data_IF_421227909095
#
_entry.id   IF_421227909095
#
_cell.length_a   1.000
_cell.length_b   1.000
_cell.length_c   1.000
_cell.angle_alpha   90.00
_cell.angle_beta   90.00
_cell.angle_gamma   90.00
#
_symmetry.space_group_name_H-M   'P 1'
#
loop_
_entity.id
_entity.type
_entity.pdbx_description
1 polymer ?
#
# COMPACT_ATOMS: atom_id res chain seq x y z
N UNK A 1 -15.35 23.24 -8.09
CA UNK A 1 -14.51 22.80 -6.60
C UNK A 1 -14.78 23.84 -5.68
N UNK A 2 -15.27 22.95 -4.79
CA UNK A 2 -15.41 24.35 -3.28
C UNK A 2 -14.45 23.63 -2.32
N UNK A 3 -13.85 24.61 -1.65
CA UNK A 3 -12.52 24.23 -0.50
C UNK A 3 -13.24 24.22 1.17
N UNK A 4 -14.20 23.96 0.92
CA UNK A 4 -15.45 23.99 2.30
C UNK A 4 -15.07 23.05 3.07
N UNK A 5 -14.51 21.52 2.68
CA UNK A 5 -14.03 20.36 3.17
C UNK A 5 -13.14 19.80 2.69
N UNK A 6 -11.94 20.45 3.13
CA UNK A 6 -10.34 19.39 3.10
C UNK A 6 -9.65 19.16 4.09
N UNK A 7 -10.46 17.65 3.91
CA UNK A 7 -9.66 17.04 5.64
C UNK A 7 -8.29 16.72 5.37
N UNK A 8 -7.54 16.94 4.29
CA UNK A 8 -6.35 16.56 3.99
C UNK A 8 -5.96 17.50 2.85
N UNK A 9 -4.45 17.93 2.81
CA UNK A 9 -3.68 18.76 1.78
C UNK A 9 -2.74 17.77 1.27
N UNK A 10 -3.54 17.37 -0.32
CA UNK A 10 -3.28 16.63 -1.25
C UNK A 10 -2.86 16.84 -2.32
N UNK A 11 -2.44 18.13 -3.02
CA UNK A 11 -3.14 18.74 -4.41
C UNK A 11 -2.30 18.05 -5.32
N UNK A 12 -1.55 17.19 -5.30
CA UNK A 12 -0.90 16.29 -6.49
C UNK A 12 -2.10 15.47 -6.65
N UNK A 13 -2.33 14.77 -6.12
CA UNK A 13 -3.58 13.80 -5.89
C UNK A 13 -5.12 14.24 -6.45
N UNK A 14 -5.51 15.61 -5.98
CA UNK A 14 -6.57 16.31 -6.36
C UNK A 14 -6.60 16.28 -7.26
N UNK A 15 -5.10 17.23 -8.24
CA UNK A 15 -5.20 17.82 -9.46
C UNK A 15 -5.16 16.47 -10.47
N UNK A 16 -4.99 15.41 -10.21
CA UNK A 16 -4.85 13.83 -10.85
C UNK A 16 -5.84 13.59 -10.80
N UNK A 17 -6.94 13.06 -10.23
CA UNK A 17 -8.47 13.14 -9.72
C UNK A 17 -9.47 14.10 -10.64
N UNK A 18 -8.95 15.55 -10.49
CA UNK A 18 -9.79 16.27 -11.51
C UNK A 18 -9.67 16.42 -12.93
N UNK A 19 -8.55 16.24 -13.32
CA UNK A 19 -7.85 16.46 -14.64
C UNK A 19 -8.03 14.73 -15.01
N UNK A 20 -7.54 13.77 -14.34
CA UNK A 20 -7.97 12.52 -15.55
C UNK A 20 -9.58 11.95 -15.29
N UNK A 21 -9.87 12.51 -14.18
CA UNK A 21 -11.52 12.52 -13.92
C UNK A 21 -12.64 13.40 -15.68
N UNK A 22 -12.07 14.13 -15.57
CA UNK A 22 -12.37 15.41 -16.76
C UNK A 22 -12.26 14.70 -18.17
N UNK A 23 -11.20 13.87 -18.07
CA UNK A 23 -10.52 13.26 -19.77
C UNK A 23 -11.50 11.88 -19.77
N UNK A 24 -11.37 11.46 -18.62
CA UNK A 24 -11.30 9.92 -18.99
C UNK A 24 -12.65 9.23 -18.71
N UNK A 25 -13.71 10.15 -17.37
CA UNK A 25 -14.74 9.85 -16.96
C UNK A 25 -14.65 8.91 -15.83
N UNK A 26 -15.79 7.81 -16.64
CA UNK A 26 -15.97 6.37 -16.11
C UNK A 26 -15.20 5.58 -16.71
N UNK A 27 -14.00 5.56 -17.92
CA UNK A 27 -13.79 4.87 -18.49
C UNK A 27 -12.10 3.85 -17.59
N UNK A 28 -12.79 2.94 -16.81
CA UNK A 28 -11.74 2.54 -16.10
C UNK A 28 -10.03 1.88 -16.46
N UNK A 29 -10.38 1.22 -17.77
CA UNK A 29 -9.36 1.18 -18.71
C UNK A 29 -7.99 2.40 -18.51
N UNK A 30 -8.56 3.67 -18.97
CA UNK A 30 -7.57 4.56 -19.03
C UNK A 30 -6.90 5.06 -17.38
N UNK A 31 -7.98 5.12 -16.28
CA UNK A 31 -7.32 4.84 -15.13
C UNK A 31 -6.10 4.04 -14.51
N UNK A 32 -6.50 2.63 -14.92
CA UNK A 32 -5.42 1.37 -14.71
C UNK A 32 -4.75 1.44 -15.86
N UNK A 33 -4.24 2.27 -16.57
CA UNK A 33 -3.51 2.12 -17.68
C UNK A 33 -2.19 3.65 -16.93
N UNK A 34 -3.26 4.76 -16.75
CA UNK A 34 -2.54 5.54 -16.18
C UNK A 34 -1.81 5.26 -14.82
N UNK A 35 -2.00 4.58 -13.88
CA UNK A 35 -1.75 3.91 -12.88
C UNK A 35 -0.28 3.13 -12.79
N UNK A 36 -0.81 2.41 -13.84
CA UNK A 36 0.85 1.11 -14.58
C UNK A 36 1.44 2.01 -14.91
N UNK A 37 1.61 3.11 -15.79
CA UNK A 37 2.63 3.99 -16.17
C UNK A 37 3.14 4.84 -14.69
N UNK A 38 2.59 4.98 -13.85
CA UNK A 38 3.33 5.95 -13.05
C UNK A 38 3.94 4.61 -12.22
N UNK A 39 3.37 3.22 -11.85
CA UNK A 39 4.46 2.72 -11.16
C UNK A 39 5.75 2.41 -12.26
N UNK A 40 5.89 2.17 -13.32
CA UNK A 40 6.69 2.00 -14.08
C UNK A 40 7.60 3.17 -13.82
N UNK A 41 7.13 4.50 -14.26
CA UNK A 41 8.01 5.33 -13.72
C UNK A 41 8.74 5.57 -12.36
N UNK A 42 8.08 5.35 -11.54
CA UNK A 42 8.29 5.01 -10.15
C UNK A 42 9.51 3.99 -9.74
N UNK A 43 9.34 2.89 -11.01
CA UNK A 43 10.50 1.57 -11.05
C UNK A 43 11.70 1.97 -11.38
N UNK A 44 11.60 3.04 -12.33
CA UNK A 44 12.65 3.24 -12.80
C UNK A 44 13.13 4.53 -12.35
N UNK A 45 12.53 4.98 -11.37
CA UNK A 45 13.37 5.77 -10.35
C UNK A 45 14.09 5.21 -9.09
N UNK A 46 13.32 4.41 -8.93
CA UNK A 46 13.76 3.29 -7.74
C UNK A 46 15.13 2.37 -8.23
N UNK A 47 15.28 2.06 -9.47
CA UNK A 47 16.37 1.03 -9.80
C UNK A 47 17.80 2.18 -10.25
N UNK A 48 16.91 3.56 -10.35
CA UNK A 48 17.97 4.80 -11.16
C UNK A 48 18.76 4.53 -9.60
N UNK A 49 18.10 5.11 -8.78
CA UNK A 49 18.14 5.23 -7.31
C UNK A 49 19.33 4.08 -6.48
N UNK A 50 18.67 2.66 -6.64
CA UNK A 50 19.32 1.48 -6.33
C UNK A 50 21.03 1.85 -7.18
N UNK A 51 20.92 1.72 -8.35
CA UNK A 51 22.32 1.81 -9.09
C UNK A 51 23.05 2.63 -8.61
N UNK A 52 22.64 3.87 -8.22
CA UNK A 52 23.08 5.29 -7.24
C UNK A 52 24.04 4.82 -5.87
N UNK A 53 22.76 4.19 -4.83
CA UNK A 53 23.29 3.66 -3.93
C UNK A 53 23.89 2.39 -3.87
N UNK A 54 24.04 1.01 -4.68
CA UNK A 54 25.02 0.28 -4.55
C UNK A 54 26.78 0.52 -5.36
N UNK A 55 26.32 1.33 -6.19
CA UNK A 55 27.56 1.65 -7.11
C UNK A 55 27.83 0.84 -8.00
N UNK A 56 28.93 0.93 -8.85
CA UNK A 56 29.23 0.37 -9.75
C UNK A 56 29.86 -1.47 -9.72
N UNK A 57 30.25 -1.32 -8.45
CA UNK A 57 30.69 -3.06 -7.97
C UNK A 57 29.41 -3.44 -7.84
N UNK A 58 28.43 -3.17 -7.34
CA UNK A 58 27.04 -3.90 -7.69
C UNK A 58 25.77 -3.64 -8.48
N UNK A 59 26.30 -3.36 -9.66
CA UNK A 59 25.21 -3.02 -10.51
C UNK A 59 24.73 -4.03 -11.30
N UNK A 60 24.48 -5.59 -10.90
CA UNK A 60 23.77 -6.07 -11.66
C UNK A 60 22.49 -6.24 -9.85
N UNK A 61 23.35 -6.39 -8.95
CA UNK A 61 21.95 -5.94 -7.89
C UNK A 61 21.16 -5.09 -8.25
N UNK A 62 21.55 -3.78 -8.57
CA UNK A 62 20.72 -2.76 -9.07
C UNK A 62 19.59 -2.74 -9.64
N UNK A 63 19.95 -4.07 -11.02
CA UNK A 63 19.53 -4.10 -11.84
C UNK A 63 18.03 -5.19 -11.51
N UNK A 64 18.56 -6.22 -10.39
CA UNK A 64 17.54 -7.31 -10.07
C UNK A 64 16.95 -6.36 -8.98
N UNK A 65 17.41 -5.25 -8.36
CA UNK A 65 16.43 -4.89 -7.44
C UNK A 65 14.94 -3.87 -7.96
N UNK A 66 15.45 -2.95 -9.16
CA UNK A 66 14.86 -2.55 -10.11
C UNK A 66 13.75 -3.26 -10.65
N UNK A 67 14.10 -4.69 -11.29
CA UNK A 67 13.25 -5.53 -11.54
C UNK A 67 12.10 -6.10 -10.43
N UNK A 68 13.15 -6.44 -9.51
CA UNK A 68 11.86 -6.95 -8.04
C UNK A 68 11.15 -6.10 -7.72
N UNK A 69 11.22 -4.28 -7.53
CA UNK A 69 10.44 -3.64 -7.38
C UNK A 69 9.18 -3.76 -8.37
N UNK A 70 9.38 -3.48 -9.57
CA UNK A 70 8.58 -3.22 -10.46
C UNK A 70 7.56 -4.84 -10.47
N UNK A 71 7.72 -5.74 -10.19
CA UNK A 71 6.95 -7.01 -10.15
C UNK A 71 6.83 -7.64 -8.68
N UNK A 72 7.24 -6.26 -7.62
CA UNK A 72 6.60 -6.90 -6.32
C UNK A 72 5.06 -6.76 -6.49
N UNK A 73 4.89 -8.14 -5.42
CA UNK A 73 3.18 -8.39 -5.21
C UNK A 73 2.78 -7.34 -4.09
N UNK A 74 3.38 -6.74 -3.34
CA UNK A 74 3.27 -5.89 -2.45
C UNK A 74 2.57 -3.98 -2.98
N UNK A 75 2.93 -4.05 -4.21
CA UNK A 75 2.38 -3.13 -4.80
C UNK A 75 1.47 -3.05 -5.49
N UNK A 76 0.19 -4.10 -5.49
CA UNK A 76 -0.78 -4.65 -6.15
C UNK A 76 -1.92 -3.47 -5.57
N UNK A 77 -1.89 -3.17 -4.33
CA UNK A 77 -2.99 -2.16 -3.84
C UNK A 77 -2.90 -1.13 -4.46
N UNK A 78 -1.51 -0.45 -4.04
CA UNK A 78 -1.41 1.18 -4.53
C UNK A 78 -1.32 1.01 -6.27
N UNK A 79 -1.58 0.18 -7.42
CA UNK A 79 -1.15 -0.01 -8.38
C UNK A 79 -2.54 0.13 -9.02
N UNK A 80 -3.55 -0.90 -8.39
CA UNK A 80 -5.09 -1.73 -8.56
C UNK A 80 -5.98 -0.22 -8.22
N UNK A 81 -5.78 -0.49 -6.99
CA UNK A 81 -6.43 0.57 -6.39
C UNK A 81 -6.38 2.42 -6.67
N UNK A 82 -7.62 2.98 -7.74
CA UNK A 82 -7.59 4.55 -7.85
C UNK A 82 -6.77 5.37 -6.61
N UNK A 83 -7.53 5.33 -5.86
CA UNK A 83 -6.96 6.17 -4.69
C UNK A 83 -5.96 5.49 -4.00
N UNK A 84 -5.57 4.47 -4.37
CA UNK A 84 -3.93 4.39 -4.47
C UNK A 84 -3.15 4.84 -5.00
N UNK A 85 -2.85 5.62 -5.48
CA UNK A 85 -2.45 7.03 -6.61
C UNK A 85 -1.37 7.59 -5.68
N UNK A 86 -2.03 8.09 -4.63
CA UNK A 86 -0.65 8.55 -3.67
C UNK A 86 0.31 8.15 -3.44
N UNK A 87 0.56 6.26 -2.95
CA UNK A 87 1.64 6.00 -2.83
C UNK A 87 2.66 6.11 -3.78
N UNK A 88 1.90 5.86 -5.28
CA UNK A 88 2.95 5.96 -6.63
C UNK A 88 3.14 6.98 -6.52
N UNK A 89 2.72 8.12 -6.45
CA UNK A 89 3.34 9.66 -6.45
C UNK A 89 5.00 9.93 -5.30
N UNK A 90 3.98 9.68 -4.34
CA UNK A 90 4.74 10.21 -2.80
C UNK A 90 6.77 8.74 -3.34
N UNK A 91 6.37 7.36 -3.84
CA UNK A 91 7.47 6.94 -4.07
C UNK A 91 8.43 7.33 -5.36
N UNK A 92 7.59 7.83 -6.62
CA UNK A 92 8.35 8.24 -7.54
C UNK A 92 8.70 9.21 -7.19
N UNK A 93 8.14 10.34 -6.18
CA UNK A 93 8.97 12.30 -6.11
C UNK A 93 10.07 11.90 -4.77
N UNK A 94 9.30 11.22 -3.81
CA UNK A 94 10.88 10.91 -3.21
C UNK A 94 12.20 10.00 -3.70
N UNK A 95 12.07 8.74 -4.16
CA UNK A 95 13.03 8.18 -4.94
C UNK A 95 13.96 9.68 -6.17
N UNK A 96 13.24 10.36 -6.59
CA UNK A 96 13.69 11.24 -7.35
C UNK A 96 14.42 12.46 -6.30
N UNK A 97 13.61 12.78 -5.24
CA UNK A 97 14.61 13.65 -4.91
C UNK A 97 15.59 12.92 -3.77
N UNK A 98 15.95 12.08 -3.52
CA UNK A 98 17.22 11.39 -2.94
C UNK A 98 18.12 10.60 -4.04
N UNK A 99 17.47 11.03 -5.37
CA UNK A 99 18.42 10.34 -6.55
C UNK A 99 19.11 11.89 -6.77
N UNK A 100 18.17 12.94 -6.86
CA UNK A 100 18.64 14.06 -7.22
C UNK A 100 19.76 15.06 -5.69
N UNK A 101 19.30 14.82 -4.72
CA UNK A 101 20.59 14.74 -3.62
C UNK A 101 21.66 14.49 -3.76
N UNK A 102 21.47 13.57 -3.90
CA UNK A 102 22.89 12.44 -4.39
C UNK A 102 23.90 13.20 -5.53
N UNK A 103 22.75 13.41 -6.58
CA UNK A 103 23.75 14.21 -7.69
C UNK A 103 24.29 15.45 -7.24
N UNK A 104 23.87 16.29 -6.77
CA UNK A 104 24.17 17.28 -6.43
C UNK A 104 25.06 17.57 -5.29
N UNK A 105 25.28 16.62 -4.66
CA UNK A 105 26.34 16.04 -3.83
C UNK A 105 27.59 15.91 -4.22
N UNK A 106 27.68 15.11 -5.40
CA UNK A 106 28.79 14.91 -6.54
C UNK A 106 29.31 15.48 -7.89
N UNK A 107 28.13 16.08 -8.51
CA UNK A 107 28.54 17.36 -9.24
C UNK A 107 28.55 18.83 -8.71
N UNK A 108 28.29 19.21 -7.43
CA UNK A 108 28.40 20.57 -6.82
C UNK A 108 26.90 21.46 -7.35
N UNK A 109 26.24 20.79 -8.85
CA UNK A 109 25.26 21.37 -9.81
C UNK A 109 23.97 22.10 -8.73
N UNK A 110 23.80 23.03 -8.54
CA UNK A 110 22.55 24.08 -8.29
C UNK A 110 21.22 23.47 -8.69
N UNK A 111 21.22 23.25 -9.73
CA UNK A 111 20.54 22.62 -10.81
C UNK A 111 19.76 21.25 -10.13
N UNK A 112 20.61 19.99 -9.91
CA UNK A 112 20.34 18.87 -9.38
C UNK A 112 20.03 19.25 -8.18
N UNK A 113 20.33 20.12 -6.77
CA UNK A 113 19.87 20.91 -5.39
C UNK A 113 17.95 20.66 -5.70
N UNK A 114 18.26 22.21 -6.68
CA UNK A 114 16.62 22.46 -7.17
C UNK A 114 15.65 21.41 -7.58
N UNK A 115 16.14 20.16 -8.24
CA UNK A 115 15.56 19.56 -8.90
C UNK A 115 15.09 18.61 -8.15
N UNK A 116 16.01 18.20 -6.65
CA UNK A 116 15.92 17.53 -5.54
C UNK A 116 14.55 18.16 -4.71
N UNK A 117 14.94 19.06 -4.48
CA UNK A 117 13.87 20.10 -2.98
C UNK A 117 12.90 20.02 -4.20
N UNK A 118 12.36 20.44 -4.98
CA UNK A 118 11.42 20.39 -6.24
C UNK A 118 9.99 19.20 -6.07
N UNK A 119 11.30 18.06 -6.17
CA UNK A 119 10.87 16.45 -5.74
C UNK A 119 10.09 16.32 -4.24
N UNK A 120 10.91 16.60 -3.30
CA UNK A 120 10.31 17.06 -2.32
C UNK A 120 9.27 17.32 -2.19
N UNK A 121 9.08 18.30 -2.61
CA UNK A 121 7.60 19.49 -1.99
C UNK A 121 6.70 18.51 -2.70
N UNK A 122 6.68 17.76 -4.27
CA UNK A 122 6.13 17.31 -4.65
C UNK A 122 5.55 15.78 -4.17
N UNK A 123 6.53 15.34 -3.37
CA UNK A 123 6.54 14.03 -1.91
C UNK A 123 5.07 14.43 -1.41
N UNK A 124 5.74 15.55 -0.86
CA UNK A 124 4.51 16.36 0.15
C UNK A 124 3.23 16.60 -0.38
N UNK A 125 3.18 17.24 -1.09
CA UNK A 125 2.15 17.43 -1.53
C UNK A 125 1.23 16.10 -2.24
N UNK A 126 1.75 15.37 -2.14
CA UNK A 126 1.41 14.07 -2.82
C UNK A 126 0.58 12.84 -1.78
N UNK A 127 1.59 13.26 -0.56
CA UNK A 127 0.66 11.85 1.12
C UNK A 127 1.57 13.05 2.19
N UNK A 128 1.40 13.15 3.17
CA UNK A 128 1.39 13.48 4.53
C UNK A 128 3.40 12.54 4.90
N UNK A 129 2.96 11.07 4.09
CA UNK A 129 3.75 10.26 4.49
C UNK A 129 5.28 10.30 3.93
N UNK A 130 5.18 11.23 2.83
CA UNK A 130 6.80 11.84 2.43
C UNK A 130 7.85 12.22 3.22
N UNK A 131 7.26 12.59 4.79
CA UNK A 131 7.95 12.75 6.12
C UNK A 131 9.35 11.81 5.94
N UNK A 132 8.68 10.45 5.77
CA UNK A 132 10.22 9.64 5.73
C UNK A 132 11.84 10.06 4.55
N UNK A 133 11.14 10.78 4.02
CA UNK A 133 12.35 11.47 3.69
C UNK A 133 13.16 11.99 4.41
N UNK A 134 13.19 12.49 5.44
CA UNK A 134 14.11 12.92 6.30
C UNK A 134 14.77 11.66 6.95
N UNK A 135 14.37 10.77 7.39
CA UNK A 135 15.31 9.09 7.82
C UNK A 135 16.23 8.96 6.94
N UNK A 136 15.13 8.62 5.49
CA UNK A 136 16.20 8.38 4.56
C UNK A 136 16.63 9.04 3.78
N UNK A 137 17.11 10.64 4.58
CA UNK A 137 17.90 11.30 3.84
C UNK A 137 19.54 11.16 4.23
N UNK A 138 19.42 10.74 5.77
CA UNK A 138 20.04 10.70 7.05
C UNK A 138 20.91 9.28 6.61
N UNK A 139 19.91 8.47 6.70
CA UNK A 139 20.35 6.92 6.26
C UNK A 139 20.91 6.92 4.64
N UNK A 140 20.95 7.05 3.55
CA UNK A 140 21.24 7.21 2.59
C UNK A 140 22.72 8.36 2.45
N UNK A 141 23.11 9.12 3.31
CA UNK A 141 24.26 10.07 3.42
C UNK A 141 25.11 9.18 3.93
N UNK A 142 24.80 9.03 4.97
CA UNK A 142 25.66 8.38 6.40
C UNK A 142 25.66 6.90 5.70
N UNK A 143 24.70 5.66 5.43
CA UNK A 143 24.94 4.93 5.04
C UNK A 143 25.55 4.19 3.30
N UNK A 144 25.44 5.13 2.68
CA UNK A 144 25.86 4.91 1.24
C UNK A 144 26.56 6.47 1.15
N UNK A 145 27.76 6.74 1.47
CA UNK A 145 28.42 8.05 1.29
C UNK A 145 28.82 8.08 0.00
N UNK A 146 28.25 9.25 -0.77
CA UNK A 146 28.25 9.58 -2.36
C UNK A 146 29.64 9.91 -2.64
N UNK A 147 30.13 9.52 -3.82
CA UNK A 147 31.98 9.62 -4.01
C UNK A 147 31.70 11.15 -5.21
N UNK A 148 32.70 11.74 -4.76
CA UNK A 148 32.60 13.07 -5.37
C UNK A 148 33.11 12.64 -7.38
N UNK A 149 33.62 13.70 -7.90
CA UNK A 149 33.70 13.57 -9.34
C UNK A 149 35.36 13.11 -9.39
N UNK A 150 35.86 13.86 -8.45
CA UNK A 150 37.51 14.28 -7.55
C UNK A 150 37.87 12.99 -7.30
N UNK A 151 37.25 11.77 -6.95
CA UNK A 151 37.00 10.41 -6.27
C UNK A 151 36.84 10.23 -4.74
N UNK A 152 37.58 11.58 -4.30
CA UNK A 152 37.14 11.69 -2.45
C UNK A 152 35.74 11.27 -2.58
N UNK A 153 35.80 10.49 -1.36
CA UNK A 153 34.34 10.18 -0.62
C UNK A 153 33.49 11.52 -0.16
N UNK A 154 32.63 11.87 -0.36
CA UNK A 154 32.21 12.98 0.63
C UNK A 154 31.57 12.91 2.11
N UNK A 155 32.44 12.40 2.26
CA UNK A 155 32.30 12.15 4.04
C UNK A 155 32.32 13.23 4.64
N UNK A 156 32.79 14.72 4.16
CA UNK A 156 31.69 16.07 4.59
C UNK A 156 30.32 15.69 4.93
N UNK A 157 30.37 14.91 6.17
CA UNK A 157 28.94 15.57 7.33
C UNK A 157 27.91 15.59 6.05
N UNK A 158 26.45 15.91 6.01
CA UNK A 158 25.58 16.61 5.53
C UNK A 158 25.65 17.80 6.57
N UNK A 159 26.23 19.04 5.47
CA UNK A 159 26.34 20.61 6.16
C UNK A 159 24.73 20.69 6.51
N UNK A 160 24.77 21.35 7.70
CA UNK A 160 23.02 21.31 8.47
C UNK A 160 22.64 22.52 7.59
N UNK A 161 23.39 23.28 6.65
CA UNK A 161 22.83 24.29 5.68
C UNK A 161 22.08 23.34 4.46
N UNK A 162 23.28 22.02 3.87
CA UNK A 162 22.20 21.10 3.00
C UNK A 162 20.87 20.78 3.25
N UNK A 163 20.74 20.92 4.33
CA UNK A 163 19.33 19.66 4.60
C UNK A 163 18.33 21.48 4.94
N UNK A 164 18.74 22.59 5.28
CA UNK A 164 18.05 23.55 5.41
C UNK A 164 16.85 23.81 4.28
N UNK A 165 16.95 23.28 2.88
CA UNK A 165 15.72 23.73 2.44
C UNK A 165 14.50 22.66 2.58
N UNK A 166 15.32 21.46 2.78
CA UNK A 166 13.62 20.41 3.00
C UNK A 166 13.40 20.65 4.00
N UNK A 167 13.83 21.17 5.24
CA UNK A 167 13.55 21.80 6.62
C UNK A 167 12.39 22.50 6.50
N UNK A 168 12.85 23.74 5.65
CA UNK A 168 12.06 24.50 5.58
C UNK A 168 10.43 24.36 4.73
N UNK A 169 10.81 23.44 3.68
CA UNK A 169 9.86 22.65 3.16
C UNK A 169 8.42 21.42 4.62
N UNK A 170 9.21 21.30 4.72
CA UNK A 170 8.83 20.09 5.76
C UNK A 170 7.80 20.81 7.02
N UNK A 171 8.55 22.27 8.10
CA UNK A 171 7.68 23.08 8.70
C UNK A 171 6.93 23.92 7.74
N UNK A 172 6.89 24.48 6.55
CA UNK A 172 6.09 25.21 5.69
C UNK A 172 4.54 24.44 5.39
N UNK A 173 4.88 22.64 5.26
CA UNK A 173 4.10 21.82 5.35
C UNK A 173 3.34 21.67 6.20
N UNK A 174 4.23 21.18 7.51
CA UNK A 174 3.11 21.29 8.95
C UNK A 174 2.47 22.05 9.09
N UNK A 175 3.08 23.57 8.80
CA UNK A 175 2.22 25.05 9.29
C UNK A 175 0.81 25.16 8.31
N UNK A 176 0.94 24.35 7.28
CA UNK A 176 -0.33 23.96 5.98
C UNK A 176 -0.98 23.29 6.43
N UNK A 177 -0.85 22.21 7.07
CA UNK A 177 -1.38 20.88 7.28
C UNK A 177 -2.25 21.69 8.91
N UNK A 178 -1.48 22.00 9.74
CA UNK A 178 -2.34 22.50 11.19
C UNK A 178 -3.22 23.75 10.90
N UNK A 179 -2.87 24.79 10.12
CA UNK A 179 -3.69 25.45 9.53
C UNK A 179 -5.28 25.27 8.83
N UNK A 180 -4.96 24.02 8.62
CA UNK A 180 -6.23 23.49 7.39
C UNK A 180 -7.18 22.33 8.28
N UNK A 181 -6.20 21.36 9.44
CA UNK A 181 -7.47 20.51 10.06
C UNK A 181 -7.91 21.17 11.19
N UNK A 182 -9.06 21.11 11.12
CA UNK A 182 -10.38 21.78 12.06
C UNK A 182 -10.90 20.79 12.67
N UNK A 183 -10.48 19.46 13.24
CA UNK A 183 -10.86 18.46 13.99
C UNK A 183 -10.49 17.31 13.65
N UNK A 184 -9.52 16.55 13.16
CA UNK A 184 -9.19 15.29 13.04
C UNK A 184 -10.14 13.69 12.43
N UNK A 185 -10.82 14.65 12.40
CA UNK A 185 -12.04 13.81 11.97
C UNK A 185 -12.26 12.75 10.68
N UNK A 186 -11.04 13.42 9.97
CA UNK A 186 -10.81 12.67 8.44
C UNK A 186 -10.01 11.75 7.98
N UNK A 187 -9.98 11.33 9.51
CA UNK A 187 -9.04 9.98 9.38
C UNK A 187 -9.41 9.06 10.62
N UNK A 188 -10.36 7.58 10.50
CA UNK A 188 -10.59 6.25 11.99
C UNK A 188 -9.43 6.00 12.39
N UNK A 189 -8.33 6.46 11.71
CA UNK A 189 -7.13 5.85 12.16
C UNK A 189 -6.29 6.64 13.15
N UNK A 190 -6.31 6.13 14.40
CA UNK A 190 -5.66 6.78 15.41
C UNK A 190 -4.57 5.74 15.91
N UNK A 191 -3.86 7.02 15.98
CA UNK A 191 -2.33 6.25 16.89
C UNK A 191 -2.50 6.00 17.74
N UNK A 192 -1.96 4.72 18.02
CA UNK A 192 -1.61 3.63 19.64
C UNK A 192 -0.54 3.23 19.90
N UNK A 193 -0.34 2.90 20.76
CA UNK A 193 1.06 2.57 21.31
C UNK A 193 0.49 0.86 21.88
N UNK A 194 1.24 -0.31 21.48
CA UNK A 194 0.61 -1.42 21.73
C UNK A 194 1.26 -2.60 21.20
N UNK A 195 0.70 -4.10 21.48
CA UNK A 195 1.17 -4.97 20.77
C UNK A 195 1.20 -4.97 19.30
N UNK A 196 0.38 -4.36 18.86
CA UNK A 196 0.71 -3.88 16.94
C UNK A 196 1.48 -3.19 16.34
N UNK A 197 2.57 -2.53 17.23
CA UNK A 197 3.72 -2.18 16.81
C UNK A 197 4.89 -3.52 16.47
N UNK A 198 4.46 -4.31 17.52
CA UNK A 198 5.48 -5.53 16.88
C UNK A 198 5.25 -6.50 15.95
N UNK A 199 4.39 -6.81 15.84
CA UNK A 199 2.90 -6.99 14.44
C UNK A 199 3.55 -6.24 13.85
N UNK A 200 3.18 -5.12 13.05
CA UNK A 200 3.42 -4.06 12.02
C UNK A 200 5.42 -4.10 11.60
N UNK A 201 6.33 -4.13 12.84
CA UNK A 201 7.74 -4.16 12.26
C UNK A 201 8.02 -5.63 11.81
N UNK A 202 7.34 -6.59 12.02
CA UNK A 202 7.31 -7.81 11.87
C UNK A 202 7.00 -7.92 10.27
N UNK A 203 6.16 -7.29 10.13
CA UNK A 203 5.13 -7.28 9.02
C UNK A 203 5.60 -6.54 7.61
N UNK A 204 6.15 -5.37 8.27
CA UNK A 204 7.12 -4.75 7.18
C UNK A 204 8.90 -5.30 6.66
N UNK A 205 9.51 -5.77 7.66
CA UNK A 205 10.42 -6.60 7.58
C UNK A 205 10.21 -7.90 6.53
N UNK A 206 8.97 -8.52 7.13
CA UNK A 206 8.80 -9.81 6.27
C UNK A 206 8.50 -9.80 5.35
N UNK A 207 7.23 -8.88 5.21
CA UNK A 207 6.21 -8.51 3.99
C UNK A 207 6.88 -8.20 2.82
N UNK A 208 7.99 -7.90 2.89
CA UNK A 208 9.10 -7.83 1.43
C UNK A 208 9.28 -9.15 0.73
N UNK A 209 9.83 -10.28 1.58
CA UNK A 209 10.10 -11.19 1.11
C UNK A 209 9.23 -12.56 1.02
N UNK A 210 8.19 -12.56 1.81
CA UNK A 210 7.27 -13.81 2.51
C UNK A 210 5.82 -13.31 1.54
N UNK A 211 5.55 -13.96 0.93
CA UNK A 211 4.28 -13.67 0.08
C UNK A 211 2.97 -13.29 1.11
N UNK A 212 2.51 -13.49 2.13
CA UNK A 212 1.68 -13.12 3.49
C UNK A 212 0.65 -12.06 2.78
N UNK A 213 -0.46 -12.97 2.77
CA UNK A 213 -1.18 -11.41 2.99
C UNK A 213 -1.76 -10.89 3.96
N UNK A 214 -1.66 -9.41 3.93
CA UNK A 214 -1.97 -8.71 4.89
C UNK A 214 -3.07 -9.06 5.94
N UNK A 215 -4.22 -9.22 4.95
CA UNK A 215 -5.88 -9.47 5.41
C UNK A 215 -5.64 -10.74 6.42
N UNK A 216 -5.06 -12.09 6.07
CA UNK A 216 -5.03 -12.93 7.16
C UNK A 216 -4.55 -12.55 8.35
N UNK A 217 -3.27 -11.97 8.57
CA UNK A 217 -2.32 -11.85 9.52
C UNK A 217 -3.50 -10.30 10.58
N UNK A 218 -3.64 -9.50 9.09
CA UNK A 218 -4.79 -8.45 10.31
C UNK A 218 -6.30 -9.12 10.46
N UNK A 219 -6.84 -10.22 10.26
CA UNK A 219 -7.67 -10.90 10.65
C UNK A 219 -7.49 -11.85 11.96
N UNK A 220 -6.53 -12.72 11.95
CA UNK A 220 -5.76 -12.82 12.86
C UNK A 220 -5.28 -12.17 14.38
N UNK A 221 -4.93 -10.66 14.06
CA UNK A 221 -4.56 -10.07 14.86
C UNK A 221 -6.31 -9.16 15.69
N UNK A 222 -7.06 -9.10 14.66
CA UNK A 222 -8.66 -8.66 15.25
C UNK A 222 -9.28 -9.59 15.98
N UNK A 223 -9.20 -10.96 16.16
CA UNK A 223 -9.74 -12.07 16.63
C UNK A 223 -8.92 -12.37 17.69
N UNK A 224 -8.10 -11.77 18.56
CA UNK A 224 -7.01 -12.21 19.49
C UNK A 224 -6.79 -11.21 20.16
N UNK A 225 -7.10 -11.83 21.24
CA UNK A 225 -7.16 -10.81 22.79
C UNK A 225 -5.91 -9.61 23.31
N UNK A 226 -4.97 -10.20 22.65
CA UNK A 226 -3.56 -9.97 22.83
C UNK A 226 -2.64 -10.70 22.12
N UNK A 227 -1.29 -10.08 22.04
CA UNK A 227 -0.15 -10.58 21.75
C UNK A 227 0.18 -12.36 21.75
N UNK A 228 0.01 -12.77 22.94
CA UNK A 228 0.21 -14.50 22.72
C UNK A 228 -0.93 -14.86 22.55
N UNK A 229 -1.87 -14.54 22.44
CA UNK A 229 -3.39 -15.32 21.68
C UNK A 229 -3.12 -15.31 20.43
N UNK A 230 -2.71 -14.46 19.63
CA UNK A 230 -2.21 -13.85 18.38
C UNK A 230 -1.28 -15.24 17.89
N UNK A 231 -0.17 -14.66 18.74
CA UNK A 231 0.95 -15.90 18.14
C UNK A 231 0.47 -17.65 18.75
N UNK A 232 -0.25 -17.56 19.70
CA UNK A 232 -0.86 -19.14 19.85
C UNK A 232 -1.48 -19.58 18.46
N UNK A 233 -2.47 -18.86 17.93
CA UNK A 233 -3.01 -19.16 16.65
C UNK A 233 -2.16 -19.02 15.68
N UNK A 234 -1.31 -18.20 15.51
CA UNK A 234 -0.51 -18.24 14.46
C UNK A 234 0.63 -19.33 14.21
N UNK A 235 1.13 -19.73 15.75
CA UNK A 235 1.65 -21.25 15.35
C UNK A 235 0.73 -22.43 14.75
N UNK A 236 -0.58 -22.30 15.41
CA UNK A 236 -1.73 -23.13 15.05
C UNK A 236 -1.85 -23.53 12.95
N UNK A 237 -1.27 -22.30 12.67
CA UNK A 237 -1.87 -22.08 11.00
C UNK A 237 -0.44 -22.48 10.49
N UNK A 238 0.01 -23.79 10.12
CA UNK A 238 1.58 -24.06 9.74
C UNK A 238 1.42 -23.65 8.33
N UNK A 239 0.69 -23.24 7.41
CA UNK A 239 0.63 -22.55 6.32
C UNK A 239 1.08 -21.17 6.33
N UNK A 240 0.80 -20.35 7.48
CA UNK A 240 1.30 -18.74 7.84
C UNK A 240 2.67 -18.96 8.43
N UNK A 241 3.25 -20.35 9.50
CA UNK A 241 3.86 -19.81 10.18
C UNK A 241 5.04 -20.32 9.79
N UNK A 242 5.34 -21.50 9.42
CA UNK A 242 6.47 -21.77 8.82
C UNK A 242 7.27 -21.00 7.65
N UNK A 243 6.02 -20.46 6.62
CA UNK A 243 7.05 -19.03 5.97
C UNK A 243 7.28 -18.03 6.43
N UNK A 244 7.08 -17.53 7.64
CA UNK A 244 6.76 -16.19 8.17
C UNK A 244 8.54 -16.47 9.10
N UNK A 245 8.48 -17.79 9.96
CA UNK A 245 9.86 -18.47 10.47
C UNK A 245 10.74 -18.72 9.73
N UNK A 246 10.50 -19.26 8.58
CA UNK A 246 11.78 -19.48 7.79
C UNK A 246 12.23 -18.17 7.14
N UNK A 247 11.03 -17.11 6.93
CA UNK A 247 11.43 -15.74 6.64
C UNK A 247 12.23 -15.16 7.89
N UNK A 248 11.99 -15.09 8.98
CA UNK A 248 12.72 -14.52 10.22
C UNK A 248 14.18 -14.89 9.84
N UNK A 249 14.10 -16.20 10.11
CA UNK A 249 15.23 -16.65 10.10
C UNK A 249 16.64 -16.55 8.81
N UNK A 250 15.98 -16.71 7.36
CA UNK A 250 16.60 -15.94 5.99
C UNK A 250 17.31 -14.57 7.06
N UNK A 251 16.38 -13.58 7.19
CA UNK A 251 16.48 -12.22 7.46
C UNK A 251 17.91 -12.06 8.47
N UNK A 252 17.75 -12.83 9.51
CA UNK A 252 18.59 -12.90 10.84
C UNK A 252 19.98 -13.18 9.93
N UNK A 253 19.89 -14.26 8.60
CA UNK A 253 21.24 -14.75 8.31
C UNK A 253 21.51 -14.00 7.63
N UNK A 254 20.57 -13.42 6.70
CA UNK A 254 20.91 -12.14 6.08
C UNK A 254 21.57 -11.10 6.68
N UNK A 255 21.33 -10.92 7.50
CA UNK A 255 21.90 -9.21 8.59
C UNK A 255 23.36 -9.87 9.25
N UNK A 256 22.96 -10.73 9.61
CA UNK A 256 24.63 -11.75 10.17
C UNK A 256 25.65 -11.60 9.39
N UNK A 257 25.22 -12.23 8.56
CA UNK A 257 26.13 -12.62 7.25
C UNK A 257 26.32 -11.72 5.99
N UNK A 258 25.61 -10.31 5.69
CA UNK A 258 25.36 -9.83 5.07
C UNK A 258 26.36 -8.63 5.07
N UNK A 259 27.25 -8.39 3.74
CA UNK A 259 27.75 -6.83 3.71
C UNK A 259 26.85 -5.68 4.17
N UNK A 260 27.33 -4.51 4.47
CA UNK A 260 27.06 -3.17 4.23
C UNK A 260 25.55 -2.75 3.70
N UNK A 261 25.81 -3.11 2.56
CA UNK A 261 24.76 -2.94 1.31
C UNK A 261 22.98 -3.73 2.24
N UNK A 262 23.50 -4.90 2.41
CA UNK A 262 22.20 -5.78 2.98
C UNK A 262 21.77 -5.51 4.09
N UNK A 263 22.43 -4.95 5.22
CA UNK A 263 22.24 -4.25 6.08
C UNK A 263 21.63 -3.21 6.04
N UNK A 264 21.95 -2.04 5.19
CA UNK A 264 21.44 -0.92 4.66
C UNK A 264 19.91 -1.20 3.69
N UNK A 265 19.80 -2.18 2.93
CA UNK A 265 18.36 -2.83 2.69
C UNK A 265 17.29 -2.53 3.97
N UNK A 266 17.65 -3.32 4.80
CA UNK A 266 17.06 -3.48 6.50
C UNK A 266 16.74 -2.28 7.20
N UNK A 267 17.76 -1.17 7.09
CA UNK A 267 17.61 0.09 7.57
C UNK A 267 16.96 0.94 6.95
N UNK A 268 16.38 1.07 5.29
CA UNK A 268 15.84 1.19 4.51
C UNK A 268 14.53 0.98 5.40
N UNK A 269 14.48 -0.73 4.98
CA UNK A 269 12.48 -0.83 5.93
C UNK A 269 12.16 -0.47 6.99
N UNK A 270 13.00 -0.27 7.82
CA UNK A 270 12.81 0.14 9.06
C UNK A 270 12.61 2.14 8.93
N UNK A 271 13.52 2.52 8.90
CA UNK A 271 13.38 4.36 8.40
C UNK A 271 12.51 4.12 7.61
N UNK A 272 11.93 4.09 6.22
CA UNK A 272 11.09 4.31 5.63
C UNK A 272 9.51 3.58 6.09
N UNK A 273 9.26 2.95 7.13
CA UNK A 273 7.86 1.93 7.97
C UNK A 273 7.76 2.61 9.18
N UNK A 274 8.80 4.28 9.87
CA UNK A 274 8.31 4.34 10.73
C UNK A 274 6.83 5.34 11.07
N UNK A 275 6.45 6.00 9.81
CA UNK A 275 5.11 6.67 10.00
C UNK A 275 3.60 5.63 10.33
N UNK A 276 4.17 4.15 10.06
CA UNK A 276 3.05 3.19 10.10
C UNK A 276 3.08 2.39 11.13
N UNK A 277 4.36 2.57 11.92
CA UNK A 277 4.41 1.45 13.35
C UNK A 277 3.10 1.54 14.39
N UNK A 278 2.85 2.88 14.58
CA UNK A 278 1.93 3.03 15.63
C UNK A 278 0.32 3.30 14.60
N UNK A 279 0.01 2.76 13.46
CA UNK A 279 -1.06 2.84 13.12
C UNK A 279 -1.67 0.93 13.42
N UNK A 280 -2.93 1.19 14.40
CA UNK A 280 -3.10 -0.13 14.27
C UNK A 280 -3.70 -1.27 13.20
N UNK A 281 -4.27 -0.16 12.37
CA UNK A 281 -5.26 -0.51 10.81
C UNK A 281 -3.55 -0.41 9.80
N UNK A 282 -3.05 -1.41 8.97
CA UNK A 282 -2.10 -1.31 8.20
C UNK A 282 -2.82 -1.76 6.59
N UNK A 283 -2.07 -1.14 5.53
CA UNK A 283 -2.92 -2.46 4.51
C UNK A 283 -1.66 -2.15 3.65
N UNK A 284 -1.48 -3.34 2.82
CA UNK A 284 -0.05 -3.09 1.99
C UNK A 284 0.31 -2.65 1.29
N UNK A 285 -0.07 -1.46 1.00
CA UNK A 285 -0.21 0.11 0.07
C UNK A 285 1.11 0.65 1.19
N UNK A 286 1.30 0.54 2.49
CA UNK A 286 2.00 1.45 3.37
C UNK A 286 3.34 0.66 3.27
N UNK A 287 3.54 -0.68 2.57
CA UNK A 287 5.17 -0.43 2.19
C UNK A 287 5.97 -0.20 1.19
N UNK A 288 4.76 0.45 -0.31
CA UNK A 288 5.66 1.51 -1.18
C UNK A 288 6.80 1.95 -1.39
N UNK A 289 7.17 2.20 -0.48
CA UNK A 289 8.62 3.13 -0.31
C UNK A 289 9.38 2.29 0.95
N UNK A 290 9.03 1.11 1.53
CA UNK A 290 10.09 0.44 2.48
C UNK A 290 10.25 -0.57 1.45
N UNK A 291 9.25 -1.28 0.88
CA UNK A 291 9.93 -2.27 -0.27
C UNK A 291 11.28 -2.18 -1.05
N UNK A 292 11.02 -0.76 -1.17
CA UNK A 292 13.21 -0.87 -2.02
C UNK A 292 13.89 -1.66 -0.99
N UNK A 293 14.05 -1.53 0.03
CA UNK A 293 14.65 -2.01 1.19
C UNK A 293 14.64 -3.44 0.60
N UNK A 294 13.71 -4.34 0.69
CA UNK A 294 13.36 -5.47 0.59
C UNK A 294 14.12 -6.01 -1.10
N UNK A 295 13.85 -4.91 -2.06
CA UNK A 295 14.18 -5.14 -3.71
C UNK A 295 15.76 -4.94 -4.04
N UNK A 296 16.65 -4.33 -2.59
CA UNK A 296 17.90 -3.81 -2.55
C UNK A 296 18.34 -5.50 -2.53
N UNK A 297 18.01 -5.66 -0.95
CA UNK A 297 18.49 -7.58 -0.44
C UNK A 297 17.96 -8.08 -1.33
N UNK A 298 16.86 -8.45 -2.46
CA UNK A 298 16.63 -9.39 -3.37
C UNK A 298 17.60 -9.17 -4.52
N UNK A 299 17.74 -7.87 -4.52
CA UNK A 299 19.27 -7.72 -5.79
C UNK A 299 20.43 -8.05 -5.39
N UNK A 300 20.74 -7.80 -4.01
CA UNK A 300 22.30 -8.50 -3.51
C UNK A 300 22.21 -9.95 -3.48
N UNK A 301 21.13 -10.55 -3.05
CA UNK A 301 21.10 -12.24 -3.01
C UNK A 301 21.46 -12.90 -4.60
N UNK A 302 20.59 -12.17 -5.32
CA UNK A 302 20.38 -12.47 -7.03
C UNK A 302 22.07 -12.58 -7.64
N UNK A 303 22.70 -11.34 -7.30
CA UNK A 303 24.08 -11.10 -7.55
C UNK A 303 25.11 -12.03 -6.87
N UNK A 304 25.14 -12.00 -5.82
CA UNK A 304 25.64 -13.93 -4.57
C UNK A 304 25.51 -14.40 -5.62
N UNK A 305 24.17 -15.11 -5.72
CA UNK A 305 24.07 -16.62 -6.35
C UNK A 305 24.72 -16.46 -8.19
N UNK A 306 24.57 -15.41 -8.06
CA UNK A 306 25.13 -15.58 -9.51
C UNK A 306 26.83 -15.24 -9.76
N UNK A 307 27.47 -15.00 -8.29
CA UNK A 307 28.82 -14.76 -8.57
C UNK A 307 29.72 -16.09 -8.20
N UNK A 308 28.98 -17.25 -7.49
CA UNK A 308 29.21 -17.88 -7.62
C UNK A 308 30.27 -19.21 -7.96
N UNK A 309 29.93 -18.31 -8.91
CA UNK A 309 30.89 -19.48 -10.24
C UNK A 309 31.97 -20.29 -10.14
N UNK A 310 32.75 -20.21 -8.96
CA UNK A 310 34.08 -20.71 -9.75
C UNK A 310 34.00 -22.31 -8.82
N UNK A 311 33.08 -22.55 -8.55
CA UNK A 311 33.46 -24.10 -7.40
C UNK A 311 32.48 -25.30 -7.79
N UNK A 312 31.46 -25.41 -8.21
CA UNK A 312 30.69 -26.59 -8.93
C UNK A 312 30.14 -26.27 -10.41
N UNK A 313 30.37 -27.77 -11.24
CA UNK A 313 29.96 -27.21 -12.91
C UNK A 313 28.02 -27.57 -12.39
N UNK A 314 27.61 -26.62 -13.49
CA UNK A 314 26.25 -26.55 -13.25
C UNK A 314 25.74 -25.26 -12.53
N UNK A 315 26.48 -25.26 -11.66
CA UNK A 315 26.21 -24.23 -10.56
C UNK A 315 25.50 -23.32 -11.11
N UNK A 316 26.00 -22.37 -12.47
CA UNK A 316 25.80 -21.03 -12.72
C UNK A 316 23.96 -21.10 -13.43
N UNK A 317 23.83 -22.72 -13.58
CA UNK A 317 22.39 -22.87 -14.32
C UNK A 317 21.52 -23.07 -13.04
N UNK A 318 21.89 -23.66 -12.10
CA UNK A 318 21.32 -23.69 -10.70
C UNK A 318 20.16 -21.99 -10.33
N UNK A 319 21.49 -21.45 -10.15
CA UNK A 319 21.90 -19.68 -9.72
C UNK A 319 20.69 -18.90 -10.35
N UNK A 320 20.96 -19.29 -12.08
CA UNK A 320 19.92 -18.67 -12.89
C UNK A 320 18.35 -19.08 -12.98
N UNK A 321 18.15 -20.66 -12.43
CA UNK A 321 17.02 -21.26 -11.99
C UNK A 321 16.18 -20.50 -11.21
N UNK A 322 17.02 -20.44 -9.80
CA UNK A 322 16.92 -19.71 -8.69
C UNK A 322 16.11 -18.00 -8.92
N UNK A 323 17.39 -17.21 -9.55
CA UNK A 323 16.80 -16.07 -9.59
C UNK A 323 15.70 -16.04 -10.08
N UNK A 324 15.08 -16.85 -11.33
CA UNK A 324 14.58 -16.64 -12.37
C UNK A 324 12.63 -16.89 -11.44
N UNK A 325 13.40 -18.39 -10.71
CA UNK A 325 12.12 -18.83 -9.73
C UNK A 325 11.46 -17.87 -8.34
N UNK A 326 12.97 -17.46 -8.25
CA UNK A 326 12.02 -16.07 -7.19
C UNK A 326 11.74 -14.24 -7.80
N UNK A 327 11.63 -14.36 -9.35
CA UNK A 327 11.10 -13.25 -9.97
C UNK A 327 9.72 -13.88 -10.44
N UNK A 328 9.30 -14.91 -10.85
CA UNK A 328 8.05 -15.51 -11.21
C UNK A 328 7.42 -15.71 -9.87
N UNK A 329 7.86 -15.79 -8.43
CA UNK A 329 7.72 -15.76 -7.10
C UNK A 329 6.78 -14.65 -7.21
N UNK A 330 7.57 -13.49 -7.38
CA UNK A 330 7.11 -12.15 -6.96
C UNK A 330 5.69 -11.90 -8.02
N UNK A 331 5.61 -12.45 -9.41
CA UNK A 331 4.80 -12.05 -10.32
C UNK A 331 3.71 -13.14 -9.71
N UNK A 332 3.89 -14.41 -9.41
CA UNK A 332 3.07 -14.87 -9.01
C UNK A 332 1.87 -14.77 -7.58
N UNK A 333 2.86 -14.27 -6.20
CA UNK A 333 2.65 -13.34 -5.63
C UNK A 333 1.29 -12.23 -5.80
N UNK A 334 1.84 -11.10 -7.29
CA UNK A 334 0.96 -10.35 -7.35
C UNK A 334 -0.36 -10.93 -7.80
N UNK A 335 -0.19 -11.97 -9.21
CA UNK A 335 -1.29 -12.10 -9.77
C UNK A 335 -2.56 -13.10 -8.70
N UNK A 336 -1.63 -13.43 -7.92
CA UNK A 336 -2.81 -14.12 -6.37
C UNK A 336 -3.48 -12.72 -5.94
N UNK A 337 -2.83 -11.71 -5.46
CA UNK A 337 -3.62 -10.35 -5.02
C UNK A 337 -4.46 -9.53 -5.94
N UNK A 338 -4.11 -10.01 -6.64
CA UNK A 338 -5.02 -9.02 -7.97
C UNK A 338 -6.48 -9.87 -8.04
N UNK A 339 -6.60 -11.47 -7.50
CA UNK A 339 -7.65 -12.45 -7.96
C UNK A 339 -9.09 -11.69 -6.80
N UNK A 340 -8.44 -11.23 -5.58
CA UNK A 340 -9.14 -10.96 -4.60
C UNK A 340 -9.53 -9.14 -5.31
N UNK A 341 -8.91 -8.02 -5.86
CA UNK A 341 -9.36 -6.93 -6.47
C UNK A 341 -10.17 -7.25 -7.87
N UNK A 342 -10.36 -8.19 -8.96
CA UNK A 342 -11.06 -8.44 -10.06
C UNK A 342 -12.36 -8.63 -9.26
N UNK A 343 -12.26 -9.72 -8.41
CA UNK A 343 -13.51 -9.98 -7.88
C UNK A 343 -14.34 -8.91 -7.04
N UNK A 344 -13.86 -8.17 -6.15
CA UNK A 344 -14.58 -6.73 -6.00
C UNK A 344 -15.00 -5.95 -7.30
N UNK A 345 -13.95 -5.87 -8.34
CA UNK A 345 -14.23 -4.93 -9.42
C UNK A 345 -15.33 -5.60 -10.13
N UNK A 346 -15.81 -6.89 -10.13
CA UNK A 346 -16.86 -7.75 -10.91
C UNK A 346 -18.19 -7.60 -9.86
N UNK A 347 -18.15 -7.31 -8.82
CA UNK A 347 -19.27 -7.38 -7.55
C UNK A 347 -19.89 -5.54 -8.16
N UNK A 348 -18.76 -4.86 -7.85
CA UNK A 348 -18.93 -3.52 -7.95
C UNK A 348 -19.61 -2.71 -9.07
N UNK A 349 -18.75 -2.84 -10.25
CA UNK A 349 -19.61 -3.06 -11.44
C UNK A 349 -21.11 -3.78 -11.83
N UNK A 350 -20.98 -5.09 -10.82
CA UNK A 350 -22.30 -6.31 -11.21
C UNK A 350 -23.56 -5.22 -10.10
N UNK A 351 -22.96 -4.55 -9.22
CA UNK A 351 -24.39 -3.61 -7.98
C UNK A 351 -24.08 -2.03 -9.27
N UNK A 352 -23.81 -1.35 -9.50
CA UNK A 352 -23.42 -0.42 -10.07
C UNK A 352 -24.47 -0.58 -11.65
N UNK A 353 -24.46 -1.64 -12.38
CA UNK A 353 -25.19 -2.03 -13.55
C UNK A 353 -26.84 -2.49 -12.80
N UNK A 354 -27.23 -2.86 -11.60
CA UNK A 354 -28.19 -2.83 -11.30
C UNK A 354 -29.68 -1.61 -11.28
N UNK A 355 -29.01 -0.90 -12.11
CA UNK A 355 -29.73 0.83 -12.41
C UNK A 355 -31.60 0.64 -12.33
N UNK A 356 -31.50 -0.43 -13.70
CA UNK A 356 -32.64 -1.02 -14.44
C UNK A 356 -33.49 -1.12 -13.15
N UNK A 357 -33.31 -1.81 -12.42
CA UNK A 357 -33.63 -2.19 -10.75
C UNK A 357 -34.91 -1.66 -10.36
N UNK A 358 -34.35 -0.42 -10.24
CA UNK A 358 -34.75 0.78 -9.30
C UNK A 358 -35.12 1.38 -10.06
N UNK A 359 -35.95 1.37 -11.83
CA UNK A 359 -36.79 2.00 -12.33
C UNK A 359 -37.98 1.74 -12.19
N UNK A 360 -38.20 0.40 -11.81
CA UNK A 360 -39.46 0.46 -11.21
C UNK A 360 -40.09 0.22 -9.45
N UNK A 361 -39.43 0.90 -8.81
CA UNK A 361 -39.56 1.80 -7.52
C UNK A 361 -39.78 3.14 -7.37
N UNK A 362 -40.47 3.12 -7.01
CA UNK A 362 -41.22 4.93 -6.56
C UNK A 362 -39.69 5.65 -6.40
N UNK A 363 -39.61 6.83 -6.97
CA UNK A 363 -38.43 8.00 -6.76
C UNK A 363 -37.91 8.30 -5.53
N UNK A 364 -39.42 8.18 -4.70
CA UNK A 364 -39.28 8.52 -3.34
C UNK A 364 -39.70 7.36 -1.91
N UNK A 365 -39.52 6.07 -2.63
CA UNK A 365 -38.83 5.02 -1.71
C UNK A 365 -37.60 4.76 -1.67
N UNK A 366 -37.30 4.99 0.19
CA UNK A 366 -35.98 4.93 0.50
C UNK A 366 -35.35 3.36 0.58
N UNK A 367 -34.18 3.40 0.65
CA UNK A 367 -33.70 2.06 0.38
C UNK A 367 -32.57 1.65 1.21
N UNK A 368 -32.58 0.65 1.55
CA UNK A 368 -31.91 0.11 2.66
C UNK A 368 -31.33 -1.02 2.24
N UNK A 369 -29.63 -1.07 2.13
CA UNK A 369 -29.03 -2.32 1.48
C UNK A 369 -28.30 -3.08 2.56
N UNK A 370 -28.85 -4.25 2.84
CA UNK A 370 -27.76 -5.37 2.98
C UNK A 370 -27.10 -6.13 2.64
N UNK A 371 -26.17 -6.90 3.33
CA UNK A 371 -25.11 -7.63 2.56
C UNK A 371 -23.84 -7.14 1.98
N UNK A 372 -23.77 -5.70 1.34
CA UNK A 372 -22.74 -4.93 0.35
C UNK A 372 -21.81 -4.81 1.57
N UNK A 373 -20.63 -5.45 1.59
CA UNK A 373 -19.42 -5.08 2.21
C UNK A 373 -18.45 -3.99 2.27
N UNK A 374 -17.75 -3.31 3.13
CA UNK A 374 -17.05 -2.42 2.44
C UNK A 374 -15.23 -3.26 2.04
N UNK A 375 -15.40 -3.99 2.13
CA UNK A 375 -13.62 -5.06 1.29
C UNK A 375 -14.46 -6.09 1.40
N UNK A 376 -13.23 -6.97 0.63
CA UNK A 376 -13.57 -8.69 0.56
C UNK A 376 -11.84 -8.66 0.76
N UNK A 377 -11.41 -9.28 1.71
CA UNK A 377 -10.05 -9.27 1.87
C UNK A 377 -9.73 -7.98 2.24
N UNK A 378 -8.17 -8.13 1.62
CA UNK A 378 -7.45 -6.93 0.92
C UNK A 378 -8.13 -5.84 -0.04
N UNK A 379 -9.12 -6.42 -0.68
CA UNK A 379 -9.78 -5.93 -2.24
C UNK A 379 -10.99 -4.86 -1.12
N UNK A 380 -11.11 -3.35 -1.63
CA UNK A 380 -11.53 -2.23 -1.82
C UNK A 380 -13.12 -2.58 -2.35
N UNK A 381 -14.18 -2.80 -2.05
CA UNK A 381 -15.77 -3.14 -2.92
C UNK A 381 -16.53 -1.10 -2.51
N UNK A 382 -16.81 -0.87 -1.74
CA UNK A 382 -17.47 0.32 -1.63
C UNK A 382 -16.89 1.10 -0.32
N UNK A 383 -15.88 0.81 0.11
CA UNK A 383 -15.30 2.04 1.25
C UNK A 383 -15.50 3.05 1.29
N UNK A 384 -16.01 4.12 1.71
CA UNK A 384 -16.30 5.04 1.62
C UNK A 384 -16.79 5.79 0.43
N UNK A 385 -17.40 4.83 -0.20
CA UNK A 385 -17.76 5.09 -1.66
C UNK A 385 -19.34 4.68 -2.10
N UNK A 386 -20.06 3.90 -1.33
CA UNK A 386 -21.25 4.06 -1.52
C UNK A 386 -22.17 5.07 -1.77
N UNK A 387 -22.02 5.90 -0.84
CA UNK A 387 -22.99 7.02 -1.38
C UNK A 387 -22.84 7.77 -2.38
N UNK A 388 -21.43 8.14 -2.41
CA UNK A 388 -21.13 8.62 -4.25
C UNK A 388 -21.62 7.91 -5.13
N UNK A 389 -21.72 6.41 -5.06
CA UNK A 389 -21.44 5.55 -6.17
C UNK A 389 -23.31 5.75 -6.56
N UNK A 390 -24.18 6.08 -5.01
CA UNK A 390 -25.59 6.08 -5.23
C UNK A 390 -26.38 7.85 -5.98
N UNK A 391 -25.66 8.33 -5.25
CA UNK A 391 -25.89 10.04 -6.21
C UNK A 391 -25.43 9.79 -7.55
N UNK A 392 -23.92 8.97 -8.03
CA UNK A 392 -23.78 9.26 -9.75
C UNK A 392 -24.25 8.42 -10.46
N UNK A 393 -25.00 6.78 -9.81
CA UNK A 393 -25.01 6.34 -10.74
C UNK A 393 -26.94 5.84 -10.66
N UNK A 394 -27.51 6.09 -9.52
CA UNK A 394 -28.76 5.81 -9.00
C UNK A 394 -29.25 6.87 -8.80
N UNK A 395 -29.54 8.08 -9.64
CA UNK A 395 -29.96 9.31 -9.32
C UNK A 395 -30.20 10.20 -7.89
N UNK A 396 -29.79 9.77 -6.91
CA UNK A 396 -29.41 10.38 -5.57
C UNK A 396 -29.88 10.01 -4.59
N UNK A 397 -31.07 8.70 -5.33
CA UNK A 397 -32.40 8.47 -4.17
C UNK A 397 -31.69 8.18 -2.70
N UNK A 398 -32.75 8.40 -1.40
CA UNK A 398 -32.56 8.36 -0.14
C UNK A 398 -32.12 6.74 -0.12
N UNK A 399 -31.18 6.58 0.73
CA UNK A 399 -30.43 5.42 0.78
C UNK A 399 -29.60 5.26 1.94
N UNK A 400 -29.70 3.87 2.75
CA UNK A 400 -29.04 3.15 4.00
C UNK A 400 -28.17 1.93 3.87
N UNK A 401 -26.96 2.12 4.66
CA UNK A 401 -26.42 0.74 4.76
C UNK A 401 -26.83 -0.10 5.73
N UNK A 402 -27.15 -1.37 5.82
CA UNK A 402 -27.51 -2.32 7.29
C UNK A 402 -26.47 -1.71 8.58
N UNK A 403 -27.44 -0.70 9.27
CA UNK A 403 -26.81 -0.55 10.56
C UNK A 403 -26.45 1.21 10.89
N UNK A 404 -26.97 1.84 9.49
CA UNK A 404 -27.33 3.34 9.42
C UNK A 404 -28.74 3.75 9.45
N UNK A 405 -29.60 3.86 10.13
CA UNK A 405 -30.82 4.49 10.21
C UNK A 405 -31.18 5.32 9.69
N UNK A 406 -32.44 5.30 9.00
CA UNK A 406 -33.02 6.50 8.21
C UNK A 406 -33.04 7.52 9.41
N UNK A 407 -32.68 8.78 8.94
CA UNK A 407 -33.45 9.81 9.79
C UNK A 407 -34.75 10.34 10.44
N UNK A 408 -35.36 10.49 11.16
CA UNK A 408 -36.21 10.94 11.83
C UNK A 408 -37.26 11.33 11.28
N UNK A 409 -38.33 11.00 10.76
CA UNK A 409 -39.69 11.44 9.46
C UNK A 409 -39.78 11.26 8.22
N UNK A 410 -38.79 10.01 7.83
CA UNK A 410 -38.66 9.52 6.54
C UNK A 410 -39.40 8.59 6.47
N UNK A 411 -40.54 8.18 5.02
CA UNK A 411 -40.81 6.89 4.87
C UNK A 411 -40.42 5.92 5.21
N UNK A 412 -41.42 4.85 4.96
CA UNK A 412 -40.58 3.04 5.39
C UNK A 412 -40.06 3.16 4.16
N UNK A 413 -38.69 2.74 4.52
CA UNK A 413 -37.69 2.10 3.39
C UNK A 413 -37.76 1.02 3.29
N UNK A 414 -37.56 0.50 1.89
CA UNK A 414 -37.83 -0.71 1.62
C UNK A 414 -36.02 -1.39 1.62
N UNK A 415 -35.61 -2.58 2.36
CA UNK A 415 -34.84 -3.40 2.25
C UNK A 415 -34.54 -4.71 1.14
N UNK A 416 -33.47 -3.80 0.67
CA UNK A 416 -33.34 -4.64 -0.53
C UNK A 416 -31.47 -5.42 -0.36
N UNK A 417 -31.88 -6.82 -0.43
CA UNK A 417 -30.78 -8.03 0.37
C UNK A 417 -29.85 -7.80 -1.30
N UNK A 418 -28.42 -8.03 -0.62
CA UNK A 418 -27.45 -8.29 -1.72
C UNK A 418 -26.97 -9.42 -1.53
N UNK A 419 -26.79 -10.21 -2.34
CA UNK A 419 -26.12 -11.54 -2.38
C UNK A 419 -24.71 -11.54 -3.01
N UNK A 420 -23.85 -11.38 -2.91
CA UNK A 420 -22.25 -11.58 -3.77
C UNK A 420 -21.78 -12.79 -3.80
N UNK A 421 -21.58 -13.71 -4.63
CA UNK A 421 -21.06 -15.02 -4.97
C UNK A 421 -19.46 -14.64 -5.04
N UNK A 422 -18.74 -15.87 -4.85
CA UNK A 422 -17.28 -16.17 -5.43
C UNK A 422 -16.91 -16.09 -6.65
N UNK A 423 -17.96 -16.49 -7.30
CA UNK A 423 -17.51 -16.58 -8.85
C UNK A 423 -17.67 -14.97 -9.45
N UNK A 424 -18.42 -13.94 -8.81
CA UNK A 424 -18.64 -12.51 -9.10
C UNK A 424 -19.59 -12.35 -9.55
N UNK A 425 -20.95 -13.34 -9.49
CA UNK A 425 -21.97 -12.88 -9.83
C UNK A 425 -22.96 -12.33 -8.36
N UNK A 426 -23.97 -11.88 -8.88
CA UNK A 426 -24.61 -10.90 -7.79
C UNK A 426 -26.36 -11.14 -7.87
N UNK A 427 -26.71 -11.56 -6.51
CA UNK A 427 -28.06 -11.69 -6.39
C UNK A 427 -28.59 -10.32 -6.05
N UNK A 428 -29.61 -9.28 -6.30
CA UNK A 428 -30.41 -8.29 -5.50
C UNK A 428 -31.91 -8.81 -5.70
N UNK A 429 -32.24 -8.47 -4.50
CA UNK A 429 -33.37 -9.05 -4.22
C UNK A 429 -34.20 -8.19 -3.09
N UNK A 430 -35.32 -7.67 -3.13
CA UNK A 430 -36.23 -7.21 -2.04
C UNK A 430 -36.31 -8.23 -0.76
N UNK A 431 -35.72 -7.78 0.50
CA UNK A 431 -35.76 -8.87 1.53
C UNK A 431 -37.26 -9.04 1.84
N UNK A 432 -37.68 -9.88 2.33
CA UNK A 432 -39.27 -10.70 2.62
C UNK A 432 -39.29 -10.61 4.20
N UNK A 433 -38.43 -9.43 4.50
CA UNK A 433 -38.59 -9.25 6.58
C UNK A 433 -39.53 -8.33 6.11
N UNK A 434 -40.60 -8.27 6.97
CA UNK A 434 -41.43 -7.20 7.63
C UNK A 434 -40.89 -6.28 7.81
N UNK A 435 -41.43 -4.63 7.86
CA UNK A 435 -41.72 -3.26 8.80
C UNK A 435 -40.54 -3.42 9.57
N UNK A 436 -39.63 -2.34 9.30
CA UNK A 436 -38.64 -2.26 10.46
C UNK A 436 -38.99 -1.87 11.36
N UNK A 437 -39.32 -2.33 12.64
CA UNK A 437 -40.00 -1.59 13.64
C UNK A 437 -38.30 -1.43 14.39
N UNK A 438 -38.28 -0.53 14.25
CA UNK A 438 -36.59 0.32 15.87
C UNK A 438 -36.53 -0.19 16.91
N UNK A 439 -35.19 -0.96 17.14
CA UNK A 439 -35.09 -1.26 18.04
C UNK A 439 -33.58 -0.65 18.18
N UNK A 440 -32.71 -0.16 19.15
CA UNK A 440 -31.24 0.39 19.21
C UNK A 440 -30.53 -1.06 18.99
N UNK A 441 -29.42 -0.15 18.14
CA UNK A 441 -27.86 -1.29 17.78
C UNK A 441 -27.41 -1.64 18.76
N UNK A 442 -27.42 -3.34 18.93
CA UNK A 442 -26.38 -4.26 19.31
C UNK A 442 -25.00 -4.17 18.49
N UNK A 443 -23.81 -4.38 19.09
CA UNK A 443 -22.56 -3.77 18.76
C UNK A 443 -22.73 -5.00 17.22
N UNK A 444 -22.02 -4.65 16.18
CA UNK A 444 -21.85 -5.59 14.93
C UNK A 444 -21.76 -6.66 15.15
N UNK A 445 -22.25 -7.61 14.51
CA UNK A 445 -21.80 -8.92 14.32
C UNK A 445 -20.35 -9.41 14.45
N UNK A 446 -19.48 -10.02 14.59
CA UNK A 446 -18.14 -10.73 14.60
C UNK A 446 -18.13 -11.33 13.25
N UNK A 447 -17.23 -11.12 12.33
CA UNK A 447 -17.35 -11.88 11.06
C UNK A 447 -17.54 -13.61 11.41
N UNK A 448 -18.37 -14.14 10.10
CA UNK A 448 -18.86 -15.74 10.95
C UNK A 448 -17.55 -16.79 11.00
N UNK A 449 -17.51 -17.19 12.09
CA UNK A 449 -16.14 -18.13 12.26
C UNK A 449 -16.58 -19.06 11.23
N UNK A 450 -15.87 -19.51 10.43
CA UNK A 450 -15.34 -20.79 9.68
C UNK A 450 -15.13 -22.12 10.60
N UNK A 451 -16.19 -22.79 10.53
CA UNK A 451 -15.73 -23.67 11.79
C UNK A 451 -15.09 -24.85 10.48
N UNK A 452 -14.04 -25.32 11.02
CA UNK A 452 -13.41 -26.26 10.44
C UNK A 452 -14.43 -27.59 9.96
N UNK A 453 -14.38 -27.67 9.20
CA UNK A 453 -14.73 -29.11 8.17
C UNK A 453 -14.71 -30.22 8.62
N UNK A 454 -15.72 -31.62 9.18
CA UNK A 454 -15.89 -32.34 9.23
C UNK A 454 -15.39 -33.12 7.83
N UNK A 455 -14.41 -34.00 7.84
CA UNK A 455 -13.63 -34.85 6.73
C UNK A 455 -14.84 -35.43 6.30
N UNK A 456 -14.76 -35.60 4.90
CA UNK A 456 -15.06 -36.67 4.25
C UNK A 456 -14.04 -38.07 3.14
N UNK A 457 -13.62 -38.65 3.62
CA UNK A 457 -12.92 -39.88 3.03
C UNK A 457 -13.35 -40.82 2.92
N UNK A 458 -14.16 -42.13 2.29
CA UNK A 458 -13.85 -41.97 0.62
C UNK A 458 -15.06 -41.63 0.15
#
# INVERSE_FOLDING_TARGET
>A
FSTTNVDFYRPIPRLHFGLLGGWAGGHTTVWNVVAVLLHACASVAAFLLAADLLGRANRRAARYAGLAFALHFIHVEPVVWASGVTSLYVGLFLFLALLWFRRARRSGRARDAILSVLAFAGALMSKETAVVFVPLLVLTTWWWPPVRADGQSSLRRPTFAESVPYAILLAAYFAIVLGIDRGGDASPYRMAIGGHLLKNVAFFLLGGFVPVRMWEIQSLWSGAPGLGAFLAELVRRPHLFLPLLLGAVALVAAWLRGGRDVRGGFLWILAASIPFLALPGSGERFQYVSSLGACLVLGLLAQALLRRKDRIPGGILAARGIVLAGLLGLVAGAVDRQADWVLASRWTKGIVSRWSFFQGLDPDDALVFRGIPDSWRSAWVFRNGFASMVRLYWEGRPYWREGEPPPPGHPPARTMSVALRTDGTIVMAPSRDAKASGSPAGPAPAPPAVSPGAGDRP
#
